data_IF_789548215776
#
_entry.id   IF_789548215776
#
_cell.length_a   1.000
_cell.length_b   1.000
_cell.length_c   1.000
_cell.angle_alpha   90.00
_cell.angle_beta   90.00
_cell.angle_gamma   90.00
#
_symmetry.space_group_name_H-M   'P 1'
#
loop_
_entity.id
_entity.type
_entity.pdbx_description
1 polymer ?
#
# COMPACT_ATOMS: atom_id res chain seq x y z
N UNK A 1 -27.73 -5.21 24.50
CA UNK A 1 -26.96 -5.58 23.22
C UNK A 1 -27.49 -5.14 22.35
N UNK A 2 -26.33 -4.99 21.40
CA UNK A 2 -25.98 -3.91 20.39
C UNK A 2 -26.48 -4.81 19.30
N UNK A 3 -27.57 -3.72 18.04
CA UNK A 3 -28.60 -4.34 16.94
C UNK A 3 -27.35 -4.52 15.79
N UNK A 4 -26.92 -5.76 15.10
CA UNK A 4 -25.80 -5.84 14.12
C UNK A 4 -26.38 -5.41 12.83
N UNK A 5 -27.37 -4.93 12.59
CA UNK A 5 -28.30 -4.82 11.43
C UNK A 5 -28.03 -2.95 11.38
N UNK A 6 -27.55 -2.55 12.49
CA UNK A 6 -27.74 -0.93 12.29
C UNK A 6 -26.24 -0.53 11.71
N UNK A 7 -26.13 0.59 10.97
CA UNK A 7 -24.90 1.28 10.84
C UNK A 7 -23.73 1.42 11.43
N UNK A 8 -24.27 1.68 13.02
CA UNK A 8 -23.60 2.03 14.25
C UNK A 8 -22.74 0.30 14.78
N UNK A 9 -23.42 -0.24 14.94
CA UNK A 9 -22.75 -1.65 14.79
C UNK A 9 -21.75 -2.56 14.01
N UNK A 10 -21.85 -2.14 12.62
CA UNK A 10 -20.93 -2.09 11.30
C UNK A 10 -19.98 -1.24 11.88
N UNK A 11 -20.09 -0.07 12.28
CA UNK A 11 -19.07 0.97 12.03
C UNK A 11 -17.78 0.52 13.30
N UNK A 12 -18.65 0.01 14.60
CA UNK A 12 -17.72 -0.89 15.91
C UNK A 12 -17.43 -1.61 15.44
N UNK A 13 -17.54 -2.60 14.81
CA UNK A 13 -17.20 -3.84 14.29
C UNK A 13 -15.74 -3.66 13.68
N UNK A 14 -15.98 -2.45 12.54
CA UNK A 14 -14.88 -2.08 11.81
C UNK A 14 -13.51 -1.71 12.44
N UNK A 15 -14.09 -0.36 13.24
CA UNK A 15 -13.33 0.18 14.54
C UNK A 15 -12.63 -0.99 15.36
N UNK A 16 -13.16 -2.02 15.44
CA UNK A 16 -12.57 -3.25 16.37
C UNK A 16 -11.50 -4.32 15.73
N UNK A 17 -12.19 -4.24 14.50
CA UNK A 17 -11.13 -4.54 13.49
C UNK A 17 -9.88 -4.35 13.37
N UNK A 18 -8.83 -5.70 12.61
CA UNK A 18 -7.14 -4.67 12.18
C UNK A 18 -7.36 -3.87 11.10
N UNK A 19 -6.84 -2.80 11.54
CA UNK A 19 -6.79 -2.05 10.25
C UNK A 19 -6.27 -2.31 8.96
N UNK A 20 -5.50 -2.99 9.00
CA UNK A 20 -4.87 -3.51 7.62
C UNK A 20 -5.98 -4.03 6.43
N UNK A 21 -7.11 -4.85 7.51
CA UNK A 21 -8.42 -5.37 6.83
C UNK A 21 -9.36 -4.61 6.53
N UNK A 22 -9.52 -3.81 6.92
CA UNK A 22 -10.61 -2.63 7.19
C UNK A 22 -9.99 -1.86 5.94
N UNK A 23 -8.71 -1.34 6.00
CA UNK A 23 -9.02 -0.71 4.37
C UNK A 23 -8.89 -1.16 3.12
N UNK A 24 -8.33 -2.71 2.88
CA UNK A 24 -8.85 -3.35 2.05
C UNK A 24 -10.73 -2.85 1.57
N UNK A 25 -11.14 -3.76 3.14
CA UNK A 25 -12.78 -3.61 2.78
C UNK A 25 -13.12 -2.41 2.51
N UNK A 26 -12.34 -1.28 2.99
CA UNK A 26 -13.06 0.49 2.69
C UNK A 26 -12.89 0.43 1.15
N UNK A 27 -12.17 0.05 1.00
CA UNK A 27 -11.60 0.21 -0.43
C UNK A 27 -12.54 -0.59 -1.68
N UNK A 28 -12.86 -2.22 -1.42
CA UNK A 28 -13.95 -2.47 -2.00
C UNK A 28 -15.25 -2.69 -2.04
N UNK A 29 -15.57 -1.45 -0.54
CA UNK A 29 -16.80 -0.76 -0.62
C UNK A 29 -16.90 0.90 -1.47
N UNK A 30 -15.46 1.40 -1.62
CA UNK A 30 -15.81 2.41 -2.58
C UNK A 30 -16.36 2.13 -4.17
N UNK A 31 -15.30 0.93 -4.74
CA UNK A 31 -15.05 0.37 -5.87
C UNK A 31 -16.87 -0.14 -6.46
N UNK A 32 -16.93 -0.82 -4.97
CA UNK A 32 -18.43 -0.98 -5.53
C UNK A 32 -19.55 0.13 -5.56
N UNK A 33 -19.71 0.94 -5.14
CA UNK A 33 -19.93 2.10 -4.75
C UNK A 33 -19.92 3.30 -6.63
N UNK A 34 -19.03 2.48 -7.31
CA UNK A 34 -18.86 2.71 -8.86
C UNK A 34 -17.83 4.20 -8.69
N UNK A 35 -17.37 4.16 -7.50
CA UNK A 35 -15.96 5.04 -7.76
C UNK A 35 -14.90 4.71 -8.69
N UNK A 36 -14.21 5.05 -9.24
CA UNK A 36 -13.55 4.30 -9.88
C UNK A 36 -12.07 5.25 -9.82
N UNK A 37 -10.56 5.11 -9.85
CA UNK A 37 -9.58 5.00 -9.45
C UNK A 37 -8.50 4.66 -10.48
N UNK A 38 -7.42 5.61 -10.80
CA UNK A 38 -6.52 4.96 -11.89
C UNK A 38 -4.97 4.68 -10.36
N UNK A 39 -5.22 5.41 -9.12
CA UNK A 39 -4.05 5.37 -8.36
C UNK A 39 -4.97 5.05 -6.87
N UNK A 40 -4.12 4.56 -5.73
CA UNK A 40 -4.77 4.60 -4.57
C UNK A 40 -3.20 5.17 -3.48
N UNK A 41 -3.60 6.34 -2.76
CA UNK A 41 -2.21 6.86 -2.41
C UNK A 41 -2.18 6.56 -1.14
N UNK A 42 -1.43 5.46 -0.51
CA UNK A 42 -1.49 5.35 0.90
C UNK A 42 -0.19 6.01 1.91
N UNK A 43 -0.42 5.83 3.59
CA UNK A 43 0.35 6.15 4.07
C UNK A 43 1.18 4.96 4.51
N UNK A 44 2.87 5.21 5.13
CA UNK A 44 3.52 3.99 5.62
C UNK A 44 3.14 3.50 6.39
N UNK A 45 1.98 3.64 7.41
CA UNK A 45 1.53 2.56 8.07
C UNK A 45 0.83 1.36 7.31
N UNK A 46 0.44 1.48 5.96
CA UNK A 46 -0.54 0.48 5.21
C UNK A 46 0.44 -0.11 4.23
N UNK A 47 1.55 0.33 3.96
CA UNK A 47 2.44 0.12 3.00
C UNK A 47 3.17 -1.20 2.94
N UNK A 48 2.21 -2.51 3.98
CA UNK A 48 3.04 -3.60 3.74
C UNK A 48 2.88 -4.35 2.23
N UNK A 49 4.03 -5.25 2.35
CA UNK A 49 3.77 -5.81 0.69
C UNK A 49 2.52 -6.66 0.58
N UNK A 50 1.88 -7.43 1.52
CA UNK A 50 0.58 -7.69 1.25
C UNK A 50 -0.61 -6.92 0.96
N UNK A 51 -0.52 -5.63 1.87
CA UNK A 51 -1.32 -5.16 1.01
C UNK A 51 -1.32 -4.62 0.03
N UNK A 52 0.06 -4.24 -0.37
CA UNK A 52 0.57 -3.58 -1.94
C UNK A 52 -0.12 -4.59 -2.54
N UNK A 53 0.22 -6.33 -2.74
CA UNK A 53 0.04 -7.46 -3.89
C UNK A 53 -1.35 -7.28 -3.47
N UNK A 54 -2.52 -7.26 -2.47
CA UNK A 54 -3.46 -6.98 -2.78
C UNK A 54 -4.49 -5.75 -3.01
N UNK A 55 -3.84 -4.92 -3.10
CA UNK A 55 -4.38 -3.57 -3.97
C UNK A 55 -4.10 -3.50 -5.47
N UNK A 56 -3.36 -4.44 -5.44
CA UNK A 56 -2.87 -4.32 -6.95
C UNK A 56 -3.74 -5.33 -7.90
N UNK A 57 -4.07 -6.58 -6.88
CA UNK A 57 -5.09 -7.43 -7.82
C UNK A 57 -6.33 -7.29 -7.63
N UNK A 58 -6.65 -5.93 -7.59
CA UNK A 58 -7.61 -4.93 -7.54
C UNK A 58 -7.60 -4.36 -9.18
N UNK A 59 -6.94 -3.93 -9.85
CA UNK A 59 -6.48 -3.50 -10.80
C UNK A 59 -6.42 -1.97 -10.44
N UNK A 60 -5.74 -1.88 -9.37
CA UNK A 60 -5.45 0.06 -9.02
C UNK A 60 -4.28 -0.12 -8.33
N UNK A 61 -3.36 0.83 -9.54
CA UNK A 61 -2.24 1.39 -9.36
C UNK A 61 -1.83 1.90 -7.82
N UNK A 62 -0.75 2.07 -7.44
CA UNK A 62 -0.15 2.73 -5.52
C UNK A 62 1.14 3.28 -5.49
N UNK A 63 0.95 4.15 -4.49
CA UNK A 63 1.51 5.21 -4.58
C UNK A 63 1.65 5.16 -2.85
N UNK A 64 2.47 4.85 -2.76
CA UNK A 64 2.79 4.84 -0.92
C UNK A 64 4.28 4.90 -0.64
N UNK A 65 4.43 5.36 0.72
CA UNK A 65 5.46 5.84 1.23
C UNK A 65 5.86 4.55 2.20
N UNK A 66 6.92 3.91 1.72
CA UNK A 66 7.47 2.44 1.99
C UNK A 66 8.25 2.38 3.72
N UNK A 67 7.96 1.72 4.28
CA UNK A 67 9.10 1.87 5.45
C UNK A 67 10.59 1.36 5.52
N UNK A 68 11.29 1.60 5.48
CA UNK A 68 13.00 1.53 5.58
C UNK A 68 12.59 -0.10 6.78
N UNK A 69 13.07 -1.11 5.81
CA UNK A 69 13.49 -1.78 7.07
C UNK A 69 14.10 -3.16 5.67
N UNK A 70 14.65 -4.32 6.83
CA UNK A 70 15.62 -4.83 6.50
C UNK A 70 15.26 -6.18 6.33
N UNK A 71 14.23 -6.29 7.12
CA UNK A 71 12.71 -7.23 6.66
C UNK A 71 12.30 -7.61 5.50
N UNK A 72 12.02 -6.30 4.99
CA UNK A 72 10.84 -5.82 3.59
C UNK A 72 12.02 -5.81 2.24
N UNK A 73 12.06 -7.13 1.49
CA UNK A 73 12.91 -7.27 0.56
C UNK A 73 12.11 -7.28 -0.83
N UNK A 74 12.42 -6.82 -1.55
CA UNK A 74 11.49 -6.56 -3.01
C UNK A 74 12.86 -7.10 -4.00
N UNK A 75 12.02 -7.60 -5.26
CA UNK A 75 13.09 -8.39 -6.48
C UNK A 75 13.43 -7.19 -7.46
N UNK A 76 14.79 -7.36 -7.36
CA UNK A 76 15.50 -5.95 -8.42
C UNK A 76 16.35 -7.03 -8.81
N UNK A 77 16.40 -6.91 -10.24
CA UNK A 77 17.57 -7.53 -10.97
C UNK A 77 17.43 -8.82 -10.78
N UNK A 78 16.82 -9.55 -10.56
CA UNK A 78 16.52 -10.81 -10.07
C UNK A 78 17.33 -11.25 -8.73
N UNK A 79 17.61 -10.11 -7.92
CA UNK A 79 17.92 -10.40 -6.32
C UNK A 79 16.67 -9.67 -5.49
N UNK A 80 16.40 -10.64 -4.27
CA UNK A 80 15.62 -9.74 -3.14
C UNK A 80 16.78 -8.94 -2.44
N UNK A 81 16.15 -7.67 -2.39
CA UNK A 81 17.09 -6.50 -2.07
C UNK A 81 16.21 -5.47 -1.16
N UNK A 82 16.60 -5.39 0.00
CA UNK A 82 15.82 -4.01 0.60
C UNK A 82 16.55 -3.10 0.06
N UNK A 83 15.25 -1.08 0.28
CA UNK A 83 15.05 -0.07 -0.59
C UNK A 83 16.63 0.15 0.03
N UNK A 84 17.21 0.28 1.11
CA UNK A 84 18.64 0.56 1.46
C UNK A 84 19.34 0.01 0.50
N UNK A 85 19.18 -1.29 0.30
CA UNK A 85 20.37 -1.87 -1.10
C UNK A 85 20.20 -1.45 -2.23
N UNK A 86 18.77 -1.41 -2.86
CA UNK A 86 18.40 -0.91 -4.12
C UNK A 86 18.81 0.80 -4.33
N UNK A 87 18.71 1.46 -3.25
CA UNK A 87 19.40 3.38 -3.71
C UNK A 87 20.71 2.82 -3.29
N UNK A 88 21.60 1.64 -2.66
CA UNK A 88 22.60 2.19 -3.03
C UNK A 88 23.94 1.79 -3.97
N UNK A 89 22.99 0.45 -4.64
CA UNK A 89 22.90 -0.07 -6.27
C UNK A 89 22.98 0.82 -7.38
N UNK A 90 22.12 1.32 -6.98
CA UNK A 90 21.54 2.48 -8.16
C UNK A 90 21.72 4.16 -7.58
N UNK A 91 23.11 4.43 -7.62
CA UNK A 91 23.35 5.66 -7.66
C UNK A 91 22.68 7.24 -8.49
N UNK A 92 22.14 7.89 -8.15
CA UNK A 92 21.53 8.66 -9.08
C UNK A 92 22.44 9.60 -9.77
N UNK A 93 22.54 10.12 -10.30
CA UNK A 93 23.09 11.10 -11.51
C UNK A 93 22.85 12.53 -11.19
N UNK A 94 24.23 13.06 -10.71
CA UNK A 94 23.86 14.38 -10.21
C UNK A 94 23.38 15.34 -11.08
N UNK A 95 22.82 16.05 -10.72
CA UNK A 95 22.30 17.26 -11.55
C UNK A 95 21.05 16.88 -13.00
N UNK A 96 20.37 16.04 -13.02
CA UNK A 96 19.55 15.72 -14.01
C UNK A 96 18.36 15.37 -13.62
N UNK A 97 17.89 14.72 -12.42
CA UNK A 97 16.70 14.19 -11.99
C UNK A 97 16.19 14.60 -11.37
N UNK A 98 14.34 15.21 -10.82
CA UNK A 98 13.42 15.43 -9.95
C UNK A 98 13.10 14.54 -9.06
N UNK A 99 13.51 13.18 -9.17
CA UNK A 99 13.40 11.86 -8.43
C UNK A 99 15.10 11.24 -7.87
N UNK A 100 14.85 10.82 -6.53
CA UNK A 100 16.00 10.49 -6.15
C UNK A 100 16.39 9.05 -6.83
N UNK A 101 15.90 8.16 -7.10
CA UNK A 101 15.74 7.22 -8.09
C UNK A 101 14.74 6.72 -9.04
N UNK A 102 14.49 6.06 -9.94
CA UNK A 102 13.47 5.54 -10.48
C UNK A 102 13.97 4.23 -11.13
N UNK A 103 13.42 2.74 -11.09
CA UNK A 103 14.00 1.67 -11.63
C UNK A 103 12.73 1.48 -12.03
N UNK A 104 13.26 0.73 -13.42
CA UNK A 104 11.93 -0.06 -14.00
C UNK A 104 11.21 -1.36 -13.26
#
# INVERSE_FOLDING_TARGET
KIDKRTIASKRRIMAQSKGTDVVIQLLDQALKAGLTAKYVMFDTWFSNPHQIVQISQRGLNIIAMVKKSSKITYEFEGKRMNVKQIFNACKKRRGRSRYLLSVP
#
